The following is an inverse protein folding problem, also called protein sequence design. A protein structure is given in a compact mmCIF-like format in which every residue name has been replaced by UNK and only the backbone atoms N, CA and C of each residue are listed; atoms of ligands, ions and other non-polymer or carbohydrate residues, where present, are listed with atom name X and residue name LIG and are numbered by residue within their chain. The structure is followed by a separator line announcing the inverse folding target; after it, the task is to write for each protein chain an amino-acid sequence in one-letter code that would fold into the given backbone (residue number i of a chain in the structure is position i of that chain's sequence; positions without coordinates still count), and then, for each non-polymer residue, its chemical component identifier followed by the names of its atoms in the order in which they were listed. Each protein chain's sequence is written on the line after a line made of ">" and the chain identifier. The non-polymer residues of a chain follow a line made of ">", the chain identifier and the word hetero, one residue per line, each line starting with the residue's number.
data_IF_164070912181
#
_entry.id   IF_164070912181
#
_cell.length_a   1.000
_cell.length_b   1.000
_cell.length_c   1.000
_cell.angle_alpha   90.00
_cell.angle_beta   90.00
_cell.angle_gamma   90.00
#
_symmetry.space_group_name_H-M   'P 1'
#
loop_
_entity.id
_entity.type
_entity.pdbx_description
1 polymer ?
#
# COMPACT_ATOMS: atom_id res chain seq x y z
N UNK A 1 9.60 32.56 -48.24
CA UNK A 1 8.87 31.66 -47.84
C UNK A 1 9.42 31.09 -46.83
N UNK A 2 9.07 31.65 -45.56
CA UNK A 2 8.74 31.28 -44.29
C UNK A 2 8.66 29.60 -43.94
N UNK A 3 9.45 28.95 -43.17
CA UNK A 3 8.72 28.50 -42.18
C UNK A 3 9.83 28.29 -41.25
N UNK A 4 9.46 28.74 -39.87
CA UNK A 4 10.31 28.58 -38.40
C UNK A 4 10.52 26.70 -37.79
N UNK A 5 11.94 26.89 -38.03
CA UNK A 5 11.98 26.01 -37.46
C UNK A 5 12.43 25.95 -35.91
N UNK A 6 11.52 25.55 -35.04
CA UNK A 6 11.44 25.86 -34.00
C UNK A 6 9.62 26.21 -33.61
N UNK A 7 9.02 24.87 -33.01
CA UNK A 7 9.44 24.98 -31.33
C UNK A 7 8.79 23.21 -31.19
N UNK A 8 9.97 22.48 -30.89
CA UNK A 8 9.34 21.17 -29.79
C UNK A 8 9.75 21.87 -28.46
N UNK A 9 8.83 22.36 -28.07
CA UNK A 9 9.09 22.74 -26.42
C UNK A 9 7.11 22.75 -26.32
N UNK A 10 7.21 21.79 -25.32
CA UNK A 10 5.86 21.60 -24.66
C UNK A 10 4.66 22.01 -24.40
N UNK A 11 3.80 21.35 -24.92
CA UNK A 11 2.31 21.49 -24.44
C UNK A 11 1.59 19.93 -24.42
N UNK A 12 1.22 19.58 -23.51
CA UNK A 12 0.01 18.83 -23.21
C UNK A 12 0.51 16.96 -22.85
N UNK A 13 1.53 17.33 -21.82
CA UNK A 13 1.00 16.17 -20.79
C UNK A 13 0.15 15.72 -20.18
N UNK A 14 -0.86 15.52 -20.60
CA UNK A 14 -2.42 15.63 -19.70
C UNK A 14 -3.19 14.19 -20.78
N UNK A 15 -2.57 13.52 -20.92
CA UNK A 15 -3.19 11.81 -21.22
C UNK A 15 -4.20 11.67 -19.95
N UNK A 16 -5.55 12.65 -19.96
CA UNK A 16 -6.67 12.05 -19.55
C UNK A 16 -6.91 10.38 -19.44
N UNK A 17 -6.12 10.29 -17.62
CA UNK A 17 -6.39 8.72 -17.49
C UNK A 17 -7.79 8.14 -17.60
N UNK A 18 -8.26 7.50 -18.66
CA UNK A 18 -9.74 7.33 -19.27
C UNK A 18 -10.65 6.92 -18.14
N UNK A 19 -11.36 7.59 -17.76
CA UNK A 19 -12.13 7.27 -16.61
C UNK A 19 -12.56 6.01 -16.07
N UNK A 20 -12.50 4.74 -16.80
CA UNK A 20 -12.47 3.50 -16.37
C UNK A 20 -11.19 3.34 -15.44
N UNK A 21 -10.25 3.63 -16.14
CA UNK A 21 -8.47 3.26 -15.08
C UNK A 21 -8.71 3.99 -13.99
N UNK A 22 -9.48 5.20 -13.74
CA UNK A 22 -9.35 5.70 -12.24
C UNK A 22 -10.30 5.11 -11.15
N UNK A 23 -11.47 4.95 -12.37
CA UNK A 23 -12.24 3.55 -11.16
C UNK A 23 -11.78 2.14 -10.73
N UNK A 24 -11.20 1.74 -11.51
CA UNK A 24 -10.53 0.45 -11.18
C UNK A 24 -9.10 0.71 -10.47
N UNK A 25 -8.70 1.82 -9.99
CA UNK A 25 -8.10 2.52 -9.48
C UNK A 25 -8.37 2.45 -7.65
N UNK A 26 -9.58 3.19 -7.88
CA UNK A 26 -10.27 3.52 -6.54
C UNK A 26 -11.40 2.23 -6.40
N UNK A 27 -11.48 1.04 -7.36
CA UNK A 27 -11.76 -0.63 -7.03
C UNK A 27 -10.80 -1.36 -6.02
N UNK A 28 -9.43 -1.35 -6.51
CA UNK A 28 -8.44 -1.94 -6.26
C UNK A 28 -7.65 -1.56 -5.03
N UNK A 29 -7.93 -0.60 -4.94
CA UNK A 29 -7.66 -0.05 -3.41
C UNK A 29 -8.47 -0.51 -2.42
N UNK A 30 -9.63 -0.41 -2.52
CA UNK A 30 -10.94 -0.85 -1.56
C UNK A 30 -10.99 -2.58 -1.20
N UNK A 31 -10.64 -3.28 -2.41
CA UNK A 31 -10.73 -4.60 -2.87
C UNK A 31 -9.38 -5.60 -2.41
N UNK A 32 -8.81 -4.81 -2.34
CA UNK A 32 -7.18 -5.35 -1.97
C UNK A 32 -7.31 -5.98 -0.37
N UNK A 33 -7.35 -5.06 0.70
CA UNK A 33 -7.59 -5.28 1.91
C UNK A 33 -8.84 -6.36 2.76
N UNK A 34 -9.75 -6.18 1.93
CA UNK A 34 -10.33 -7.20 1.89
C UNK A 34 -9.87 -8.49 1.27
N UNK A 35 -9.42 -8.66 0.61
CA UNK A 35 -9.13 -10.12 -0.53
C UNK A 35 -7.87 -10.18 0.83
N UNK A 36 -7.24 -9.67 1.30
CA UNK A 36 -5.88 -9.59 2.28
C UNK A 36 -6.69 -10.72 3.69
N UNK A 37 -7.59 -10.28 4.54
CA UNK A 37 -8.58 -10.38 5.25
C UNK A 37 -8.87 -12.41 4.85
N UNK A 38 -9.70 -11.62 3.53
CA UNK A 38 -10.01 -13.49 3.40
C UNK A 38 -9.27 -14.44 3.39
N UNK A 39 -8.38 -13.74 2.72
CA UNK A 39 -7.06 -15.04 2.71
C UNK A 39 -6.18 -15.09 4.14
N UNK A 40 -6.33 -14.29 4.69
CA UNK A 40 -5.44 -14.48 6.40
C UNK A 40 -6.42 -15.88 6.64
N UNK A 41 -7.78 -14.97 7.11
CA UNK A 41 -8.91 -16.15 7.47
C UNK A 41 -8.59 -17.82 7.18
N UNK A 42 -9.01 -17.91 5.63
CA UNK A 42 -8.13 -19.31 4.99
C UNK A 42 -7.21 -19.72 5.80
N UNK A 43 -5.86 -18.93 5.55
CA UNK A 43 -4.63 -19.42 5.66
C UNK A 43 -4.67 -19.64 7.82
N UNK A 44 -5.32 -18.91 8.20
CA UNK A 44 -5.45 -18.95 10.07
C UNK A 44 -5.56 -20.51 10.57
N UNK A 45 -6.43 -21.28 9.58
CA UNK A 45 -6.74 -22.21 9.92
C UNK A 45 -5.51 -23.49 10.16
N UNK A 46 -4.73 -23.33 8.81
CA UNK A 46 -3.53 -24.01 8.68
C UNK A 46 -1.96 -23.54 9.51
N UNK A 47 -2.04 -22.10 9.60
CA UNK A 47 -1.04 -21.71 10.31
C UNK A 47 -1.40 -20.14 10.73
N UNK A 48 -1.98 -20.45 12.26
CA UNK A 48 -2.80 -19.16 12.76
C UNK A 48 -1.88 -17.67 12.61
N UNK A 49 -0.14 -17.91 12.89
CA UNK A 49 0.66 -17.06 13.04
C UNK A 49 0.86 -15.97 11.59
N UNK A 50 1.17 -16.85 10.45
CA UNK A 50 0.75 -16.16 9.20
C UNK A 50 -0.78 -15.88 8.78
N UNK A 51 -1.65 -16.34 9.16
CA UNK A 51 -3.16 -16.01 8.99
C UNK A 51 -3.38 -14.70 9.69
N UNK A 52 -3.12 -14.51 11.05
CA UNK A 52 -3.48 -13.83 11.89
C UNK A 52 -2.73 -12.54 11.80
N UNK A 53 -1.08 -12.50 11.15
CA UNK A 53 -0.48 -11.28 10.05
C UNK A 53 -1.42 -10.80 9.39
N UNK A 54 -1.95 -11.37 8.34
CA UNK A 54 -2.56 -11.65 7.01
C UNK A 54 -3.68 -10.84 7.27
N UNK A 55 -4.95 -11.01 8.43
CA UNK A 55 -5.53 -10.23 9.07
C UNK A 55 -5.74 -9.42 9.25
N UNK A 56 -4.27 -9.11 10.63
CA UNK A 56 -4.04 -7.61 10.75
C UNK A 56 -3.49 -6.65 9.72
N UNK A 57 -2.85 -7.00 9.00
CA UNK A 57 -2.26 -6.24 8.18
C UNK A 57 -3.52 -5.64 6.84
N UNK A 58 -4.60 -6.55 6.80
CA UNK A 58 -5.97 -6.53 6.19
C UNK A 58 -6.81 -5.14 6.96
N UNK A 59 -6.70 -5.48 8.11
CA UNK A 59 -7.69 -4.63 9.02
C UNK A 59 -7.13 -3.03 8.86
N UNK A 60 -5.92 -3.53 9.41
CA UNK A 60 -4.58 -1.71 9.20
C UNK A 60 -4.87 -1.28 7.94
N UNK A 61 -5.00 -1.74 6.50
CA UNK A 61 -5.46 -1.64 5.41
C UNK A 61 -6.48 -0.67 5.59
N UNK A 62 -7.74 -1.39 5.40
CA UNK A 62 -8.98 -0.69 5.96
C UNK A 62 -9.44 0.45 7.13
N UNK A 63 -8.01 0.51 7.64
CA UNK A 63 -8.14 1.85 8.78
C UNK A 63 -7.54 2.90 8.31
N UNK A 64 -7.07 2.27 6.71
CA UNK A 64 -6.21 3.66 5.89
C UNK A 64 -5.23 4.28 6.64
N UNK A 65 -4.33 3.50 7.63
CA UNK A 65 -3.31 3.89 8.38
C UNK A 65 -2.09 4.45 7.47
N UNK A 66 -1.48 5.52 7.77
CA UNK A 66 -0.58 6.29 6.81
C UNK A 66 0.50 5.33 6.60
N UNK A 67 1.82 4.93 5.69
CA UNK A 67 3.23 5.10 6.03
C UNK A 67 3.51 5.18 6.79
N UNK A 68 3.65 6.34 7.48
CA UNK A 68 4.36 6.69 7.84
C UNK A 68 4.19 6.66 9.50
N UNK A 69 2.63 6.13 9.98
CA UNK A 69 2.45 5.63 11.48
C UNK A 69 2.83 3.89 11.35
N UNK A 70 2.95 3.48 9.80
CA UNK A 70 3.41 2.34 10.29
C UNK A 70 5.06 2.41 10.33
N UNK A 71 5.80 2.89 9.81
CA UNK A 71 7.25 3.22 10.07
C UNK A 71 7.31 3.29 11.77
N UNK A 72 7.15 4.09 11.91
CA UNK A 72 6.98 4.53 13.55
C UNK A 72 6.63 3.47 14.42
N UNK A 73 5.65 2.91 14.10
CA UNK A 73 5.45 1.21 14.63
C UNK A 73 5.94 0.62 14.65
N UNK A 74 6.84 0.16 13.29
CA UNK A 74 7.99 -0.72 13.16
C UNK A 74 9.52 -0.20 14.36
N UNK A 75 9.79 1.18 13.81
CA UNK A 75 10.60 1.75 15.33
C UNK A 75 10.20 1.58 16.26
N UNK A 76 9.29 1.50 17.07
CA UNK A 76 9.12 1.35 18.18
C UNK A 76 9.13 -0.53 18.92
N UNK A 77 8.88 -1.12 17.65
CA UNK A 77 8.75 -2.84 17.67
C UNK A 77 10.23 -3.11 17.88
N UNK A 78 10.68 -2.36 16.73
CA UNK A 78 12.48 -2.24 16.72
C UNK A 78 13.24 -2.37 17.89
N UNK A 79 12.86 -1.17 18.52
CA UNK A 79 13.36 -0.68 19.92
C UNK A 79 13.08 -1.56 20.81
N UNK A 80 11.91 -2.01 20.94
CA UNK A 80 11.70 -3.04 22.08
C UNK A 80 12.00 -4.41 21.99
N UNK A 81 12.27 -4.67 20.32
CA UNK A 81 12.94 -6.21 20.73
C UNK A 81 14.61 -6.17 20.94
N UNK A 82 15.31 -4.93 20.27
CA UNK A 82 16.51 -4.48 21.09
C UNK A 82 17.35 -4.19 22.40
N UNK A 83 16.05 -4.10 22.88
CA UNK A 83 15.88 -3.87 24.45
C UNK A 83 16.37 -4.90 25.38
N UNK A 84 15.18 -6.04 24.78
CA UNK A 84 15.29 -7.64 24.91
C UNK A 84 17.21 -7.96 25.46
N UNK A 85 17.69 -7.76 23.35
CA UNK A 85 18.91 -8.30 23.55
C UNK A 85 19.69 -8.01 24.09
N UNK A 86 19.93 -6.45 25.37
CA UNK A 86 21.10 -6.19 25.75
C UNK A 86 20.80 -6.33 27.44
N UNK A 87 19.98 -6.79 28.18
CA UNK A 87 19.76 -7.51 29.07
C UNK A 87 19.80 -9.12 29.55
N UNK A 88 20.37 -9.98 28.39
CA UNK A 88 20.63 -11.30 28.78
C UNK A 88 21.95 -11.06 28.43
#
# INVERSE_FOLDING_TARGET
>A
MEESSDYITTELEEIELQPTVKLVEKISGILSPYFIVIVGLYLYDNNFLFGSILILVGILSLLKISYEDIWQWIEKIKHLFNQDNKLG
#
